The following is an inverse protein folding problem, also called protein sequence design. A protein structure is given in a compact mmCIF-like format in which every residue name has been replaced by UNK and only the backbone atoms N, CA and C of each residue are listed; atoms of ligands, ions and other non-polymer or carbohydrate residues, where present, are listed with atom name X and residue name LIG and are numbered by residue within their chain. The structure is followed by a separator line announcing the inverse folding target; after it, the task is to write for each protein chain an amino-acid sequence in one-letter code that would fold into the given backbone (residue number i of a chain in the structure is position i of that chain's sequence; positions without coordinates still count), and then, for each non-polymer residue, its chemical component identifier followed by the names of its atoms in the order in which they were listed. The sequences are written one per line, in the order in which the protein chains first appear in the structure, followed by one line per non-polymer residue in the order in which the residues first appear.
data_IF_611474930385
#
_entry.id   IF_611474930385
#
_cell.length_a   1.000
_cell.length_b   1.000
_cell.length_c   1.000
_cell.angle_alpha   90.00
_cell.angle_beta   90.00
_cell.angle_gamma   90.00
#
_symmetry.space_group_name_H-M   'P 1'
#
loop_
_entity.id
_entity.type
_entity.pdbx_description
1 polymer ?
#
# COMPACT_ATOMS: atom_id res chain seq x y z
N UNK A 1 -1.18 15.29 -0.98
CA UNK A 1 -2.07 14.39 -1.01
C UNK A 1 -1.73 14.61 -2.77
N UNK A 2 -2.12 16.28 -3.30
CA UNK A 2 -2.26 16.72 -4.79
C UNK A 2 -0.96 15.92 -5.30
N UNK A 3 0.38 15.87 -4.89
CA UNK A 3 1.84 15.88 -5.88
C UNK A 3 1.97 13.83 -5.68
N UNK A 4 1.12 13.28 -4.41
CA UNK A 4 0.95 12.01 -4.69
C UNK A 4 -0.07 11.31 -5.72
N UNK A 5 -1.09 11.88 -5.78
CA UNK A 5 -2.19 11.50 -6.79
C UNK A 5 -1.58 12.12 -8.24
N UNK A 6 -0.55 12.94 -9.06
CA UNK A 6 -0.43 13.53 -9.84
C UNK A 6 0.84 12.26 -9.91
N UNK A 7 1.73 11.77 -9.41
CA UNK A 7 2.70 10.73 -9.87
C UNK A 7 1.50 9.58 -10.13
N UNK A 8 0.86 9.68 -9.48
CA UNK A 8 0.09 7.80 -9.43
C UNK A 8 -0.54 8.15 -11.39
N UNK A 9 -1.36 9.05 -11.47
CA UNK A 9 -1.63 9.16 -12.54
C UNK A 9 -0.68 9.10 -13.46
N UNK A 10 0.14 9.64 -13.26
CA UNK A 10 1.22 9.83 -14.39
C UNK A 10 1.83 8.48 -14.50
N UNK A 11 2.36 7.52 -13.32
CA UNK A 11 2.59 6.08 -13.47
C UNK A 11 1.41 4.75 -13.93
N UNK A 12 0.34 5.32 -14.05
CA UNK A 12 -1.00 4.64 -14.36
C UNK A 12 -1.12 4.97 -15.77
N UNK A 13 -0.98 6.05 -16.46
CA UNK A 13 -0.73 6.14 -17.70
C UNK A 13 0.21 5.90 -18.45
N UNK A 14 1.37 5.25 -17.91
CA UNK A 14 2.01 5.04 -18.51
C UNK A 14 2.15 3.54 -19.36
N UNK A 15 2.11 3.40 -20.60
CA UNK A 15 1.93 2.16 -21.76
C UNK A 15 2.81 1.27 -20.90
N UNK A 16 4.41 1.64 -20.86
CA UNK A 16 5.11 0.55 -20.54
C UNK A 16 5.00 -0.38 -19.08
N UNK A 17 4.34 1.04 -18.37
CA UNK A 17 4.38 0.39 -16.54
C UNK A 17 2.63 -0.62 -16.97
N UNK A 18 2.16 -0.67 -17.71
CA UNK A 18 0.54 -1.80 -17.83
C UNK A 18 1.19 -2.73 -18.52
N UNK A 19 2.99 -3.03 -19.19
CA UNK A 19 3.05 -3.94 -20.25
C UNK A 19 4.22 -5.00 -18.88
N UNK A 20 4.41 -4.39 -17.82
CA UNK A 20 5.04 -5.27 -16.91
C UNK A 20 4.08 -6.15 -15.94
N UNK A 21 4.84 -7.52 -15.95
CA UNK A 21 4.25 -7.94 -15.05
C UNK A 21 3.94 -7.41 -13.57
N UNK A 22 2.47 -8.66 -13.16
CA UNK A 22 1.82 -7.40 -11.78
C UNK A 22 2.84 -6.99 -10.68
N UNK A 23 3.92 -8.14 -10.30
CA UNK A 23 4.74 -8.06 -9.28
C UNK A 23 5.88 -6.46 -9.41
N UNK A 24 6.20 -6.40 -11.09
CA UNK A 24 6.83 -5.63 -11.21
C UNK A 24 6.38 -3.98 -11.00
N UNK A 25 4.83 -4.17 -11.28
CA UNK A 25 3.80 -3.12 -10.88
C UNK A 25 3.74 -2.93 -9.60
N UNK A 26 3.57 -3.65 -8.93
CA UNK A 26 3.87 -3.48 -7.42
C UNK A 26 5.00 -2.45 -6.93
N UNK A 27 5.68 -3.22 -7.36
CA UNK A 27 7.38 -2.88 -6.89
C UNK A 27 7.18 -1.31 -7.09
N UNK A 28 7.01 -0.66 -8.09
CA UNK A 28 6.72 0.83 -8.61
C UNK A 28 5.52 1.27 -8.30
N UNK A 29 4.33 0.93 -7.84
CA UNK A 29 3.49 1.76 -7.07
C UNK A 29 3.85 1.84 -5.69
N UNK A 30 4.72 0.99 -5.35
CA UNK A 30 5.42 0.65 -3.60
C UNK A 30 6.27 2.41 -3.44
N UNK A 31 7.10 2.79 -4.93
CA UNK A 31 7.97 3.46 -5.14
C UNK A 31 7.45 4.91 -5.24
N UNK A 32 6.27 5.44 -5.28
CA UNK A 32 5.57 6.74 -5.52
C UNK A 32 5.29 6.91 -3.46
N UNK A 33 4.65 5.88 -3.24
CA UNK A 33 4.65 6.41 -1.74
C UNK A 33 5.99 6.63 -0.90
N UNK A 34 6.34 7.43 -0.05
CA UNK A 34 7.21 7.58 0.35
C UNK A 34 7.88 6.69 1.80
N UNK A 35 8.68 6.50 2.21
CA UNK A 35 8.69 5.51 3.19
C UNK A 35 8.34 6.22 4.50
N UNK A 36 8.50 7.56 4.80
CA UNK A 36 8.12 7.64 6.14
C UNK A 36 6.56 7.94 6.08
N UNK A 37 5.90 7.37 5.20
CA UNK A 37 4.53 7.17 5.41
C UNK A 37 4.04 5.89 5.49
N UNK A 38 4.77 4.84 4.63
CA UNK A 38 4.64 3.61 4.88
C UNK A 38 4.80 3.28 6.65
N UNK A 39 6.28 3.92 6.97
CA UNK A 39 6.02 3.68 8.30
C UNK A 39 4.91 4.29 9.25
N UNK A 40 4.27 5.31 9.05
CA UNK A 40 3.11 5.79 9.82
C UNK A 40 1.69 5.35 9.79
N UNK A 41 1.74 4.81 8.42
CA UNK A 41 0.35 4.02 8.00
C UNK A 41 0.03 2.58 7.87
N UNK A 42 1.44 1.84 7.58
CA UNK A 42 1.39 0.43 7.23
C UNK A 42 1.57 -0.30 8.92
N UNK A 43 0.58 -1.12 9.24
CA UNK A 43 0.84 -1.71 10.43
C UNK A 43 1.65 -2.64 10.15
N UNK A 44 2.46 -2.34 11.57
CA UNK A 44 3.63 -3.65 11.50
C UNK A 44 3.63 -5.55 11.37
N UNK A 45 2.27 -5.48 12.33
CA UNK A 45 1.55 -6.33 12.55
C UNK A 45 0.66 -7.05 11.93
N UNK A 46 0.28 -6.44 10.56
CA UNK A 46 -1.09 -6.57 9.66
C UNK A 46 -0.99 -8.09 9.45
N UNK A 47 -0.09 -8.87 9.42
CA UNK A 47 -0.33 -9.88 8.68
C UNK A 47 -1.34 -10.81 9.84
N UNK A 48 -0.90 -10.52 11.30
CA UNK A 48 -1.60 -11.10 12.53
C UNK A 48 -2.79 -10.42 12.34
N UNK A 49 -3.28 -9.46 12.16
CA UNK A 49 -4.28 -8.54 12.69
C UNK A 49 -5.00 -8.02 10.94
N UNK A 50 -4.90 -9.19 9.90
CA UNK A 50 -5.72 -8.55 9.05
C UNK A 50 -7.19 -8.52 9.16
N UNK A 51 -7.78 -9.25 9.83
CA UNK A 51 -9.05 -9.02 9.70
C UNK A 51 -9.25 -8.12 10.67
N UNK A 52 -8.83 -7.14 11.78
CA UNK A 52 -8.80 -6.11 12.56
C UNK A 52 -8.96 -4.73 11.40
N UNK A 53 -7.75 -4.64 10.71
CA UNK A 53 -7.68 -4.24 9.33
C UNK A 53 -8.58 -3.61 8.48
N UNK A 54 -8.68 -5.46 7.77
CA UNK A 54 -10.25 -5.34 6.67
C UNK A 54 -11.30 -4.93 7.48
N UNK A 55 -11.82 -5.27 7.93
CA UNK A 55 -13.33 -5.64 9.08
C UNK A 55 -13.40 -4.89 10.38
N UNK A 56 -12.35 -4.50 10.82
CA UNK A 56 -12.41 -4.02 12.29
C UNK A 56 -13.38 -4.96 13.56
N UNK A 57 -12.57 -6.52 12.93
CA UNK A 57 -12.62 -7.17 14.04
C UNK A 57 -11.89 -7.21 15.05
N UNK A 58 -11.84 -7.74 16.11
CA UNK A 58 -10.97 -7.48 17.35
C UNK A 58 -9.73 -7.88 17.28
N UNK A 59 -8.70 -6.82 17.68
CA UNK A 59 -6.76 -7.78 17.24
C UNK A 59 -7.02 -8.47 18.21
N UNK A 60 -6.00 -9.65 17.66
CA UNK A 60 -5.49 -10.59 18.56
C UNK A 60 -5.16 -10.56 20.12
N UNK A 61 -5.05 -9.40 20.32
CA UNK A 61 -4.12 -8.63 21.63
C UNK A 61 -5.43 -8.43 22.33
N UNK A 62 -6.71 -8.13 21.85
CA UNK A 62 -7.77 -7.28 22.42
C UNK A 62 -8.59 -8.64 22.97
N UNK A 63 -8.60 -9.58 22.52
CA UNK A 63 -9.45 -10.93 22.55
C UNK A 63 -9.17 -11.30 24.24
N UNK A 64 -7.81 -10.98 24.89
CA UNK A 64 -7.26 -11.37 26.00
C UNK A 64 -7.49 -10.68 27.32
#
# INVERSE_FOLDING_TARGET
MEELDAKWDALENDPEFRKKPFWQRIVEIGNVVPQSEWRKHLPTDFARNAEHYMYGAPREDEEK
#
